data_IF_110290528143
#
_entry.id   IF_110290528143
#
_cell.length_a   1.000
_cell.length_b   1.000
_cell.length_c   1.000
_cell.angle_alpha   90.00
_cell.angle_beta   90.00
_cell.angle_gamma   90.00
#
_symmetry.space_group_name_H-M   'P 1'
#
loop_
_entity.id
_entity.type
_entity.pdbx_description
1 polymer ?
#
# COMPACT_ATOMS: atom_id res chain seq x y z
N UNK A 1 -61.85 -49.88 -23.15
CA UNK A 1 -60.91 -49.01 -22.20
C UNK A 1 -59.55 -49.82 -22.41
N UNK A 2 -59.32 -50.03 -23.66
CA UNK A 2 -57.47 -49.94 -23.67
C UNK A 2 -56.97 -49.20 -24.37
N UNK A 3 -57.44 -48.54 -25.08
CA UNK A 3 -56.74 -47.40 -25.83
C UNK A 3 -56.75 -46.16 -24.82
N UNK A 4 -57.12 -45.60 -24.24
CA UNK A 4 -56.40 -44.49 -23.43
C UNK A 4 -55.14 -44.90 -22.41
N UNK A 5 -54.63 -45.94 -21.95
CA UNK A 5 -53.61 -46.30 -21.48
C UNK A 5 -52.28 -45.95 -22.21
N UNK A 6 -52.31 -46.58 -23.77
CA UNK A 6 -51.68 -45.84 -24.81
C UNK A 6 -50.53 -44.80 -24.67
N UNK A 7 -52.11 -43.78 -25.02
CA UNK A 7 -51.41 -42.22 -24.76
C UNK A 7 -51.01 -41.61 -23.66
N UNK A 8 -51.38 -42.15 -22.55
CA UNK A 8 -51.00 -42.39 -21.09
C UNK A 8 -48.99 -42.12 -20.70
N UNK A 9 -48.89 -43.31 -21.52
CA UNK A 9 -47.67 -43.73 -21.49
C UNK A 9 -47.05 -43.16 -22.78
N UNK A 10 -47.46 -42.27 -23.58
CA UNK A 10 -46.60 -41.93 -24.22
C UNK A 10 -46.38 -40.32 -23.91
N UNK A 11 -47.53 -39.86 -23.29
CA UNK A 11 -47.58 -38.73 -23.17
C UNK A 11 -45.80 -38.45 -21.46
N UNK A 12 -46.24 -39.79 -20.65
CA UNK A 12 -45.00 -39.99 -19.76
C UNK A 12 -43.48 -39.85 -20.00
N UNK A 13 -43.39 -40.57 -21.56
CA UNK A 13 -42.25 -40.80 -21.81
C UNK A 13 -41.85 -39.91 -23.00
N UNK A 14 -42.54 -39.09 -23.22
CA UNK A 14 -42.28 -37.81 -23.31
C UNK A 14 -41.73 -36.16 -23.24
N UNK A 15 -42.22 -36.42 -21.90
CA UNK A 15 -41.95 -35.21 -21.13
C UNK A 15 -40.56 -35.15 -20.76
N UNK A 16 -39.59 -36.01 -20.22
CA UNK A 16 -38.03 -36.24 -20.37
C UNK A 16 -37.13 -35.63 -21.18
N UNK A 17 -38.01 -35.78 -22.51
CA UNK A 17 -37.48 -35.17 -23.72
C UNK A 17 -37.25 -33.52 -24.00
N UNK A 18 -38.63 -33.26 -23.68
CA UNK A 18 -39.34 -32.09 -23.63
C UNK A 18 -38.45 -30.88 -22.42
N UNK A 19 -38.38 -31.72 -21.29
CA UNK A 19 -37.49 -30.85 -20.48
C UNK A 19 -36.23 -31.02 -20.35
N UNK A 20 -35.62 -31.46 -20.96
CA UNK A 20 -33.78 -31.56 -21.23
C UNK A 20 -33.48 -30.81 -22.01
N UNK A 21 -34.12 -29.86 -22.87
CA UNK A 21 -33.89 -29.04 -23.98
C UNK A 21 -34.03 -27.87 -23.32
N UNK A 22 -34.72 -27.54 -22.27
CA UNK A 22 -35.05 -26.12 -21.53
C UNK A 22 -34.33 -25.68 -20.56
N UNK A 23 -33.38 -26.11 -20.12
CA UNK A 23 -32.00 -26.25 -19.31
C UNK A 23 -30.65 -25.53 -19.69
N UNK A 24 -30.84 -25.52 -21.23
CA UNK A 24 -29.50 -24.88 -21.47
C UNK A 24 -29.17 -23.83 -22.26
N UNK A 25 -30.61 -23.10 -21.85
CA UNK A 25 -30.32 -21.46 -22.65
C UNK A 25 -29.81 -20.85 -21.32
N UNK A 26 -29.25 -21.20 -20.53
CA UNK A 26 -28.91 -19.82 -19.30
C UNK A 26 -27.30 -19.54 -19.20
N UNK A 27 -26.58 -20.65 -19.60
CA UNK A 27 -25.48 -21.02 -19.46
C UNK A 27 -23.70 -20.69 -20.59
N UNK A 28 -24.66 -20.45 -21.90
CA UNK A 28 -23.81 -20.13 -23.19
C UNK A 28 -23.52 -18.52 -22.91
N UNK A 29 -24.04 -17.22 -22.65
CA UNK A 29 -23.50 -16.19 -22.45
C UNK A 29 -22.86 -15.39 -20.95
N UNK A 30 -23.24 -16.73 -20.04
CA UNK A 30 -22.64 -16.71 -18.80
C UNK A 30 -21.10 -16.09 -18.62
N UNK A 31 -19.81 -16.46 -19.45
CA UNK A 31 -19.21 -16.29 -19.21
C UNK A 31 -18.98 -14.83 -20.09
N UNK A 32 -19.71 -14.45 -21.06
CA UNK A 32 -19.25 -13.26 -22.01
C UNK A 32 -20.13 -12.14 -20.46
N UNK A 33 -21.48 -12.44 -19.97
CA UNK A 33 -21.75 -11.80 -19.12
C UNK A 33 -20.92 -11.54 -18.03
N UNK A 34 -20.13 -12.38 -17.50
CA UNK A 34 -19.19 -11.87 -16.68
C UNK A 34 -17.93 -11.78 -17.03
N UNK A 35 -17.53 -11.77 -18.24
CA UNK A 35 -16.24 -11.37 -18.66
C UNK A 35 -16.57 -9.66 -18.53
N UNK A 36 -15.75 -9.00 -18.02
CA UNK A 36 -15.47 -7.19 -17.92
C UNK A 36 -14.56 -6.99 -18.55
N UNK A 37 -15.70 -6.68 -20.12
CA UNK A 37 -15.13 -6.15 -20.72
C UNK A 37 -14.25 -4.63 -20.95
N UNK A 38 -14.27 -4.04 -20.23
CA UNK A 38 -13.73 -2.51 -19.75
C UNK A 38 -12.30 -3.26 -18.70
N UNK A 39 -12.76 -3.81 -18.12
CA UNK A 39 -11.54 -4.34 -17.78
C UNK A 39 -10.03 -4.75 -18.15
N UNK A 40 -9.14 -3.83 -17.56
CA UNK A 40 -7.74 -3.93 -18.56
C UNK A 40 -6.97 -4.68 -17.65
N UNK A 41 -6.93 -6.02 -18.63
CA UNK A 41 -5.64 -7.01 -17.89
C UNK A 41 -4.32 -6.35 -17.31
N UNK A 42 -3.93 -6.18 -15.91
CA UNK A 42 -2.96 -5.73 -15.54
C UNK A 42 -1.49 -6.02 -16.26
N UNK A 43 -1.23 -7.22 -17.24
CA UNK A 43 -0.26 -7.39 -18.04
C UNK A 43 -0.48 -6.60 -18.99
N UNK A 44 -1.66 -6.07 -19.93
CA UNK A 44 -1.55 -4.84 -20.92
C UNK A 44 -1.44 -3.63 -20.34
N UNK A 45 -1.71 -3.28 -19.23
CA UNK A 45 -1.04 -2.01 -18.90
C UNK A 45 0.85 -1.69 -19.17
N UNK A 46 0.97 -0.31 -19.29
CA UNK A 46 2.37 0.09 -19.06
C UNK A 46 3.44 -0.40 -18.08
N UNK A 47 4.34 -0.53 -18.06
CA UNK A 47 5.07 -0.82 -16.67
C UNK A 47 5.24 0.31 -16.08
N UNK A 48 4.91 1.43 -16.71
CA UNK A 48 5.79 3.00 -15.78
C UNK A 48 3.92 2.87 -15.34
N UNK A 49 3.01 2.52 -15.36
CA UNK A 49 1.70 2.93 -15.28
C UNK A 49 1.14 2.41 -13.77
N UNK A 50 1.91 0.61 -13.88
CA UNK A 50 1.59 -0.26 -13.27
C UNK A 50 2.43 0.31 -11.58
N UNK A 51 3.70 1.09 -11.74
CA UNK A 51 4.64 1.59 -10.88
C UNK A 51 4.36 3.16 -10.35
N UNK A 52 3.82 3.65 -11.28
CA UNK A 52 3.01 5.11 -10.88
C UNK A 52 2.26 5.24 -9.37
N UNK A 53 1.05 4.35 -9.83
CA UNK A 53 -0.03 3.97 -8.94
C UNK A 53 0.72 3.82 -7.41
N UNK A 54 1.35 2.71 -7.16
CA UNK A 54 1.99 2.51 -5.59
C UNK A 54 2.28 3.90 -5.07
N UNK A 55 3.42 4.51 -5.66
CA UNK A 55 4.47 5.50 -5.37
C UNK A 55 3.50 6.99 -5.23
N UNK A 56 1.98 6.94 -5.73
CA UNK A 56 1.48 8.20 -5.92
C UNK A 56 0.65 7.91 -4.59
N UNK A 57 0.13 6.75 -4.08
CA UNK A 57 -1.00 6.65 -3.27
C UNK A 57 0.27 6.18 -1.98
N UNK A 58 1.18 6.35 -2.03
CA UNK A 58 2.38 6.67 -0.26
C UNK A 58 2.07 7.86 0.14
N UNK A 59 1.39 8.75 -0.50
CA UNK A 59 1.15 10.08 -0.38
C UNK A 59 -0.75 10.03 -0.97
N UNK A 60 -1.44 10.89 -0.08
CA UNK A 60 -2.99 10.55 -0.26
C UNK A 60 -2.77 11.54 -1.64
N UNK A 61 -3.84 10.92 -2.99
CA UNK A 61 -3.72 11.71 -4.30
C UNK A 61 -5.01 12.99 -4.05
N UNK A 62 -5.60 12.92 -2.85
CA UNK A 62 -6.55 13.41 -2.87
C UNK A 62 -7.32 14.22 -1.30
N UNK A 63 -7.59 15.57 -1.41
CA UNK A 63 -7.49 16.37 -0.26
C UNK A 63 -8.51 15.78 1.03
N UNK A 64 -9.67 14.86 0.43
CA UNK A 64 -10.46 14.39 2.32
C UNK A 64 -9.57 13.01 2.51
N UNK A 65 -8.77 12.61 1.70
CA UNK A 65 -8.29 11.15 1.95
C UNK A 65 -6.96 11.52 3.02
N UNK A 66 -5.81 12.46 3.15
CA UNK A 66 -5.47 13.38 3.34
C UNK A 66 -6.18 13.29 5.03
N UNK A 67 -6.87 14.30 4.63
CA UNK A 67 -7.73 15.20 5.98
C UNK A 67 -8.16 14.04 6.53
N UNK A 68 -8.88 12.81 6.53
CA UNK A 68 -9.55 11.73 7.38
C UNK A 68 -8.58 10.62 8.06
N UNK A 69 -7.58 10.53 6.87
CA UNK A 69 -7.08 9.61 7.42
C UNK A 69 -5.66 9.99 8.31
N UNK A 70 -5.33 11.27 8.28
CA UNK A 70 -3.85 12.19 8.65
C UNK A 70 -4.12 12.97 9.97
N UNK A 71 -5.07 14.34 9.32
CA UNK A 71 -5.52 15.48 9.72
C UNK A 71 -6.28 15.13 11.03
N UNK A 72 -7.92 14.64 10.37
CA UNK A 72 -8.30 14.48 11.15
C UNK A 72 -8.74 13.07 12.27
N UNK A 73 -7.00 12.26 11.97
CA UNK A 73 -6.84 11.40 12.67
C UNK A 73 -5.84 11.29 13.98
N UNK A 74 -4.83 11.05 12.96
CA UNK A 74 -3.47 11.70 13.38
C UNK A 74 -2.55 12.06 13.94
N UNK A 75 -2.99 13.50 13.27
CA UNK A 75 -2.43 14.74 13.80
C UNK A 75 -3.53 15.07 15.12
N UNK A 76 -4.86 14.91 15.65
CA UNK A 76 -5.11 14.90 16.59
C UNK A 76 -4.79 14.18 17.69
N UNK A 77 -4.98 13.17 17.48
CA UNK A 77 -4.14 12.32 18.49
C UNK A 77 -2.63 12.26 19.13
N UNK A 78 -1.99 13.14 18.32
CA UNK A 78 -0.97 13.49 18.60
C UNK A 78 -0.64 14.65 19.16
N UNK A 79 -1.83 15.66 19.44
CA UNK A 79 -2.05 16.86 19.96
C UNK A 79 -1.57 18.39 18.90
N UNK A 80 -0.80 17.38 17.72
CA UNK A 80 -0.25 18.53 16.75
C UNK A 80 -1.91 19.71 16.75
N UNK A 81 -2.96 19.34 15.82
CA UNK A 81 -4.02 19.60 15.88
C UNK A 81 -5.11 19.62 16.60
N UNK A 82 -6.24 20.61 16.31
CA UNK A 82 -7.43 20.09 16.92
C UNK A 82 -8.31 20.35 15.81
N UNK A 83 -9.65 20.09 16.31
CA UNK A 83 -10.67 20.41 15.25
C UNK A 83 -11.41 21.42 16.01
N UNK A 84 -11.76 22.63 15.39
CA UNK A 84 -13.01 23.45 16.15
C UNK A 84 -14.46 23.40 15.29
N UNK A 85 -14.39 22.57 14.73
CA UNK A 85 -15.93 21.75 14.01
C UNK A 85 -16.78 20.90 14.67
N UNK A 86 -17.37 21.23 15.29
CA UNK A 86 -18.41 20.39 16.29
C UNK A 86 -18.82 19.14 15.55
N UNK A 87 -18.96 18.75 14.18
CA UNK A 87 -19.21 17.38 13.43
C UNK A 87 -18.01 16.21 13.98
N UNK A 88 -16.40 17.03 14.41
CA UNK A 88 -15.56 15.79 13.93
C UNK A 88 -15.26 15.81 15.57
N UNK A 89 -14.49 14.64 16.48
CA UNK A 89 -14.76 14.23 17.44
C UNK A 89 -13.01 14.58 17.65
N UNK A 90 -12.77 15.45 18.47
CA UNK A 90 -11.38 15.70 19.15
C UNK A 90 -10.65 14.67 19.76
N UNK A 91 -9.54 15.18 20.57
CA UNK A 91 -8.59 14.39 20.83
C UNK A 91 -9.13 13.76 22.16
N UNK A 92 -10.21 13.39 22.31
CA UNK A 92 -10.80 12.40 23.05
C UNK A 92 -10.35 10.71 23.42
N UNK A 93 -9.67 10.72 21.81
CA UNK A 93 -9.31 9.63 21.04
C UNK A 93 -10.21 8.69 20.74
N UNK A 94 -11.63 9.18 20.35
CA UNK A 94 -12.80 8.45 20.37
C UNK A 94 -12.11 7.99 18.55
N UNK A 95 -12.80 6.48 18.78
CA UNK A 95 -12.75 6.19 17.41
C UNK A 95 -13.98 6.48 16.62
N UNK A 96 -12.97 6.88 15.02
CA UNK A 96 -14.02 7.07 14.22
C UNK A 96 -13.60 6.12 12.77
N UNK A 97 -14.46 5.22 12.70
CA UNK A 97 -13.79 3.98 11.89
C UNK A 97 -13.85 4.29 10.21
N UNK A 98 -14.86 5.42 9.75
CA UNK A 98 -15.14 5.75 8.96
C UNK A 98 -14.05 6.70 8.19
N UNK A 99 -12.82 7.47 9.02
CA UNK A 99 -11.81 7.78 8.77
C UNK A 99 -10.85 6.76 9.14
N UNK A 100 -10.88 6.40 10.17
CA UNK A 100 -9.67 5.35 10.49
C UNK A 100 -9.05 4.28 9.45
N UNK A 101 -10.36 3.28 8.85
CA UNK A 101 -10.45 2.77 7.73
C UNK A 101 -9.41 2.66 6.55
N UNK A 102 -9.95 4.14 6.23
CA UNK A 102 -9.49 4.38 4.83
C UNK A 102 -7.76 4.53 4.49
N UNK A 103 -7.15 4.55 5.31
CA UNK A 103 -5.83 4.57 5.23
C UNK A 103 -5.16 2.75 5.15
N UNK A 104 -6.11 2.13 5.88
CA UNK A 104 -5.64 0.57 5.67
C UNK A 104 -6.33 0.02 4.51
N UNK A 105 -7.29 0.22 4.26
CA UNK A 105 -7.46 -0.30 2.53
C UNK A 105 -6.73 0.69 1.55
N UNK A 106 -6.40 2.05 1.52
CA UNK A 106 -5.36 2.18 0.24
C UNK A 106 -3.80 1.52 0.33
N UNK A 107 -3.64 1.06 1.82
CA UNK A 107 -2.35 0.23 1.76
C UNK A 107 -2.59 -1.05 0.80
N UNK A 108 -3.65 -1.77 1.30
CA UNK A 108 -3.71 -3.29 0.23
C UNK A 108 -4.12 -2.88 -1.10
N UNK A 109 -4.65 -2.26 -1.23
CA UNK A 109 -5.41 -1.67 -2.68
C UNK A 109 -4.72 -0.88 -3.71
N UNK A 110 -3.77 -0.46 -3.27
CA UNK A 110 -2.88 0.47 -4.24
C UNK A 110 -1.24 0.30 -3.84
N UNK A 111 -0.97 -0.29 -2.68
CA UNK A 111 0.55 0.05 -2.70
C UNK A 111 0.92 -1.29 -2.23
N UNK A 112 0.27 -2.05 -1.46
CA UNK A 112 0.91 -3.49 -1.29
C UNK A 112 0.56 -4.10 -2.38
N UNK A 113 -0.85 -4.45 -2.77
CA UNK A 113 -0.91 -5.73 -3.93
C UNK A 113 -0.31 -5.35 -5.33
N UNK A 114 -0.05 -4.03 -5.71
CA UNK A 114 0.65 -3.58 -6.96
C UNK A 114 2.15 -3.67 -6.19
N UNK A 115 2.84 -3.38 -5.41
CA UNK A 115 4.03 -3.08 -5.27
C UNK A 115 4.75 -4.81 -4.91
N UNK A 116 3.76 -5.69 -4.93
CA UNK A 116 4.31 -7.56 -4.05
C UNK A 116 4.52 -8.15 -5.32
N UNK A 117 3.35 -7.66 -6.53
CA UNK A 117 3.48 -8.56 -7.88
C UNK A 117 4.31 -7.59 -8.59
N UNK A 118 4.66 -6.34 -8.73
CA UNK A 118 5.81 -5.40 -9.40
C UNK A 118 7.19 -6.30 -8.99
N UNK A 119 6.97 -6.04 -7.97
CA UNK A 119 8.93 -6.86 -7.07
C UNK A 119 8.87 -8.07 -7.71
N UNK A 120 7.52 -9.40 -7.84
CA UNK A 120 8.10 -10.33 -8.33
C UNK A 120 8.30 -10.82 -9.50
N UNK A 121 7.24 -10.11 -10.18
CA UNK A 121 7.74 -10.09 -11.78
C UNK A 121 9.11 -9.05 -12.53
N UNK A 122 9.64 -8.39 -11.34
CA UNK A 122 11.31 -7.77 -11.58
C UNK A 122 11.60 -8.79 -11.30
N UNK A 123 12.09 -9.17 -10.20
CA UNK A 123 12.70 -10.50 -9.62
C UNK A 123 12.46 -11.67 -10.60
N UNK A 124 11.80 -12.27 -11.07
CA UNK A 124 11.48 -13.30 -12.17
C UNK A 124 12.40 -12.53 -13.52
N UNK A 125 12.35 -11.42 -13.88
CA UNK A 125 12.88 -10.63 -15.30
C UNK A 125 14.56 -10.62 -15.35
N UNK A 126 14.76 -10.52 -13.96
CA UNK A 126 16.26 -10.14 -13.22
C UNK A 126 16.09 -8.63 -13.76
N UNK A 127 15.78 -7.93 -13.35
CA UNK A 127 15.30 -6.38 -13.49
C UNK A 127 15.31 -5.62 -12.08
N UNK A 128 16.94 -6.58 -10.99
CA UNK A 128 16.59 -5.95 -9.80
C UNK A 128 16.95 -4.60 -9.12
N UNK A 129 16.84 -3.81 -10.23
CA UNK A 129 17.44 -2.66 -9.80
C UNK A 129 15.49 -1.81 -9.57
N UNK A 130 15.05 -2.30 -10.63
CA UNK A 130 13.31 -1.68 -10.10
C UNK A 130 12.70 -2.53 -9.68
N UNK A 131 13.18 -3.31 -9.15
CA UNK A 131 12.26 -4.60 -7.91
C UNK A 131 12.78 -3.63 -6.41
N UNK A 132 14.00 -2.93 -6.41
CA UNK A 132 14.90 -2.45 -5.47
C UNK A 132 13.71 -1.11 -5.32
N UNK A 133 13.96 -0.12 -6.48
CA UNK A 133 12.70 0.77 -5.88
C UNK A 133 11.11 0.56 -5.31
N UNK A 134 11.14 -0.65 -5.46
CA UNK A 134 9.63 -0.90 -5.84
C UNK A 134 9.38 -1.62 -4.35
N UNK A 135 10.55 -2.38 -3.87
CA UNK A 135 10.74 -2.58 -2.24
C UNK A 135 10.73 -1.64 -1.59
N UNK A 136 11.55 -0.25 -2.22
CA UNK A 136 11.64 1.21 -1.05
C UNK A 136 10.15 1.49 -0.69
N UNK A 137 9.29 1.50 -2.18
CA UNK A 137 7.79 1.72 -1.88
C UNK A 137 6.91 1.24 -0.79
N UNK A 138 7.45 -0.17 -1.22
CA UNK A 138 6.34 -1.41 -0.72
C UNK A 138 6.47 -0.72 1.43
N UNK A 139 7.86 -0.79 1.44
CA UNK A 139 8.51 -0.49 2.66
C UNK A 139 7.91 0.76 3.19
N UNK A 140 8.03 1.98 2.98
CA UNK A 140 7.50 3.15 3.28
C UNK A 140 6.24 2.86 3.42
N UNK A 141 5.18 2.77 2.32
CA UNK A 141 3.99 2.18 2.82
C UNK A 141 3.36 1.18 4.09
N UNK A 142 4.27 0.24 3.73
CA UNK A 142 4.02 -0.79 5.22
C UNK A 142 4.57 -0.21 6.75
N UNK A 143 5.88 0.65 6.65
CA UNK A 143 5.72 1.06 7.66
C UNK A 143 4.54 2.33 8.29
N UNK A 144 4.39 2.95 7.42
CA UNK A 144 2.92 3.71 7.63
C UNK A 144 1.78 3.47 8.38
N UNK A 145 1.85 2.58 7.45
CA UNK A 145 0.03 1.15 7.78
C UNK A 145 0.55 0.42 9.24
N UNK A 146 1.62 0.36 9.54
CA UNK A 146 2.20 -0.68 10.69
C UNK A 146 2.34 0.35 12.03
N UNK A 147 2.73 1.19 11.89
CA UNK A 147 2.35 2.81 12.49
C UNK A 147 1.17 2.92 12.83
N UNK A 148 0.15 3.43 12.24
CA UNK A 148 -1.16 3.19 12.27
C UNK A 148 -1.99 2.19 13.26
N UNK A 149 -1.93 1.33 12.83
CA UNK A 149 -2.81 -0.34 12.87
C UNK A 149 -2.07 -1.51 13.57
N UNK A 150 -0.56 -1.17 14.17
CA UNK A 150 0.23 -2.63 14.39
C UNK A 150 0.44 -3.60 13.48
N UNK A 151 0.22 -5.09 13.92
CA UNK A 151 -0.23 -5.96 13.00
C UNK A 151 -0.59 -6.08 11.64
N UNK A 152 -0.31 -6.56 10.36
CA UNK A 152 -1.04 -6.84 9.16
C UNK A 152 -0.81 -7.95 9.08
N UNK A 153 -0.92 -8.35 7.69
CA UNK A 153 -1.30 -9.22 6.99
C UNK A 153 -0.41 -9.09 5.74
N UNK A 154 0.67 -9.93 5.86
CA UNK A 154 2.08 -9.42 4.90
C UNK A 154 2.82 -10.28 4.39
N UNK A 155 3.39 -11.16 5.37
CA UNK A 155 3.52 -12.94 5.16
C UNK A 155 3.01 -13.66 4.05
N UNK A 156 1.83 -13.93 4.43
CA UNK A 156 0.87 -14.85 4.49
C UNK A 156 0.14 -14.05 3.19
N UNK A 157 0.19 -12.91 2.52
CA UNK A 157 -0.15 -12.72 1.40
C UNK A 157 0.89 -12.68 0.40
N UNK A 158 1.98 -12.37 0.52
CA UNK A 158 3.61 -12.76 0.11
C UNK A 158 3.34 -14.38 -0.84
N UNK A 159 3.34 -15.41 0.74
CA UNK A 159 3.18 -16.57 -0.01
C UNK A 159 2.40 -16.95 -1.43
N UNK A 160 1.76 -16.23 -1.44
CA UNK A 160 0.33 -16.32 -2.52
C UNK A 160 -0.41 -17.54 -1.89
N UNK A 161 -0.56 -18.15 -1.52
CA UNK A 161 -1.52 -19.36 -0.99
C UNK A 161 -2.74 -18.28 -0.53
N UNK A 162 -3.94 -19.47 -1.39
CA UNK A 162 -5.51 -18.66 -0.81
C UNK A 162 -5.81 -19.40 0.08
N UNK A 163 -6.09 -18.22 1.33
CA UNK A 163 -6.68 -18.75 2.51
C UNK A 163 -8.12 -18.33 2.67
N UNK A 164 -9.15 -19.12 3.51
CA UNK A 164 -9.96 -18.07 4.11
C UNK A 164 -9.78 -16.95 4.85
N UNK A 165 -8.24 -16.74 5.53
CA UNK A 165 -8.06 -15.52 6.58
C UNK A 165 -6.46 -15.38 5.90
N UNK A 166 -5.88 -14.65 6.22
CA UNK A 166 -4.95 -14.07 6.18
C UNK A 166 -4.47 -13.92 7.30
N UNK A 167 -3.38 -14.74 7.93
CA UNK A 167 -2.37 -14.05 9.25
C UNK A 167 -2.07 -13.32 9.62
N UNK A 168 -1.90 -12.77 10.53
CA UNK A 168 -1.45 -10.88 10.82
C UNK A 168 0.39 -11.40 11.29
N UNK A 169 1.53 -10.67 10.49
CA UNK A 169 2.11 -10.27 11.13
C UNK A 169 2.51 -9.49 12.22
N UNK A 170 3.12 -10.01 13.35
CA UNK A 170 3.55 -9.25 14.57
C UNK A 170 4.29 -7.88 14.00
N UNK A 171 4.71 -6.62 14.72
CA UNK A 171 5.15 -5.47 13.94
C UNK A 171 6.36 -5.86 13.90
N UNK A 172 7.09 -6.54 15.15
CA UNK A 172 8.49 -7.07 14.82
C UNK A 172 9.18 -7.94 13.44
N UNK A 173 7.98 -8.85 12.82
CA UNK A 173 8.14 -9.63 11.82
C UNK A 173 7.99 -8.36 10.81
N UNK A 174 7.31 -7.63 10.48
CA UNK A 174 6.93 -6.68 9.54
C UNK A 174 8.50 -6.15 9.49
N UNK A 175 8.92 -5.21 10.72
CA UNK A 175 10.17 -4.57 10.49
C UNK A 175 10.99 -5.32 10.26
N UNK A 176 11.40 -6.55 10.53
CA UNK A 176 12.46 -7.78 10.18
C UNK A 176 12.33 -7.94 8.61
N UNK A 177 11.69 -7.84 8.21
CA UNK A 177 11.05 -7.98 6.38
C UNK A 177 11.15 -6.75 6.03
N UNK A 178 11.22 -5.60 6.40
CA UNK A 178 11.29 -4.34 5.83
C UNK A 178 12.40 -3.99 5.87
N UNK A 179 13.53 -4.33 6.71
CA UNK A 179 14.72 -3.89 6.86
C UNK A 179 15.23 -4.80 6.20
N UNK A 180 15.08 -6.06 6.25
CA UNK A 180 16.03 -7.28 4.97
C UNK A 180 15.65 -6.32 3.80
N UNK A 181 14.37 -6.69 3.38
CA UNK A 181 14.00 -5.85 1.74
C UNK A 181 14.49 -4.21 1.64
N UNK A 182 14.86 -3.50 2.64
CA UNK A 182 15.79 -2.52 2.04
C UNK A 182 17.43 -2.29 1.88
N UNK A 183 17.62 -3.35 2.72
CA UNK A 183 19.08 -3.81 2.27
C UNK A 183 19.42 -4.48 1.26
N UNK A 184 18.44 -5.49 0.69
CA UNK A 184 18.06 -5.35 -0.79
C UNK A 184 18.35 -5.10 -1.85
N UNK A 185 17.30 -3.87 -1.59
CA UNK A 185 16.78 -2.81 -2.57
C UNK A 185 18.33 -1.75 -2.94
N UNK A 186 18.88 -1.66 -1.58
CA UNK A 186 20.58 -0.50 -1.80
C UNK A 186 21.12 -1.66 -2.36
N UNK A 187 21.48 -2.78 -2.50
CA UNK A 187 22.43 -3.52 -3.26
C UNK A 187 21.73 -3.96 -4.53
N UNK A 188 20.83 -3.98 -4.90
CA UNK A 188 20.00 -4.04 -6.20
C UNK A 188 19.80 -2.91 -6.61
N UNK A 189 19.84 -1.54 -6.39
CA UNK A 189 20.13 -0.41 -7.37
C UNK A 189 21.29 -0.07 -7.79
N UNK A 190 22.12 -0.14 -6.45
CA UNK A 190 23.81 -0.04 -6.80
C UNK A 190 23.97 -0.90 -7.91
N UNK A 191 23.48 -2.25 -8.53
CA UNK A 191 23.84 -2.88 -9.48
C UNK A 191 22.73 -2.73 -10.71
N UNK A 192 22.07 -1.27 -10.99
CA UNK A 192 21.01 -1.03 -11.80
C UNK A 192 21.79 -1.06 -13.48
N UNK A 193 21.59 -1.22 -14.00
CA UNK A 193 21.58 -1.43 -15.64
C UNK A 193 21.29 -0.12 -16.13
N UNK A 194 22.11 0.28 -17.44
CA UNK A 194 21.07 1.46 -17.61
C UNK A 194 20.07 1.44 -18.32
N UNK A 195 19.52 0.39 -19.40
CA UNK A 195 18.48 -0.28 -19.19
C UNK A 195 17.65 -0.02 -18.19
N UNK A 196 17.48 -0.06 -17.40
CA UNK A 196 16.39 -0.35 -16.15
C UNK A 196 16.66 1.48 -15.78
N UNK A 197 17.52 2.08 -15.44
CA UNK A 197 17.58 4.06 -15.17
C UNK A 197 16.50 4.55 -16.19
N UNK A 198 16.98 4.60 -17.53
CA UNK A 198 15.87 4.57 -18.87
C UNK A 198 14.45 4.51 -18.91
N UNK A 199 13.91 2.82 -17.74
CA UNK A 199 12.76 2.52 -17.44
C UNK A 199 12.44 3.58 -15.99
N UNK A 200 13.50 3.65 -15.14
CA UNK A 200 13.13 4.45 -14.08
C UNK A 200 12.55 5.90 -14.44
N UNK A 201 12.82 6.41 -15.29
CA UNK A 201 13.00 7.42 -15.67
C UNK A 201 11.71 7.61 -16.73
N UNK A 202 10.66 6.54 -16.71
CA UNK A 202 9.51 6.63 -17.36
C UNK A 202 8.60 6.80 -16.23
N UNK A 203 8.49 7.03 -14.84
CA UNK A 203 7.64 6.53 -13.82
C UNK A 203 7.82 6.90 -12.83
N UNK A 204 9.13 7.29 -12.14
CA UNK A 204 10.03 7.90 -11.16
C UNK A 204 9.57 9.00 -10.70
N UNK A 205 8.23 9.06 -10.16
CA UNK A 205 7.57 10.78 -9.58
C UNK A 205 8.05 11.34 -8.09
N UNK A 206 9.40 10.28 -7.60
CA UNK A 206 10.11 10.97 -6.30
C UNK A 206 11.32 11.45 -6.29
N UNK A 207 12.17 10.49 -7.35
CA UNK A 207 13.58 11.09 -7.12
C UNK A 207 13.96 11.50 -8.72
N UNK A 208 13.16 11.30 -9.84
CA UNK A 208 13.35 12.03 -10.90
C UNK A 208 14.52 10.90 -11.53
N UNK A 209 14.28 9.55 -11.27
CA UNK A 209 15.43 8.54 -11.56
C UNK A 209 17.13 9.05 -11.17
N UNK A 210 17.28 9.60 -10.13
CA UNK A 210 18.45 9.88 -9.46
C UNK A 210 18.47 8.30 -8.46
N UNK A 211 18.94 7.39 -8.54
CA UNK A 211 19.20 6.16 -7.99
C UNK A 211 20.35 6.69 -6.58
N UNK A 212 20.80 7.73 -6.32
CA UNK A 212 21.30 7.73 -5.25
C UNK A 212 20.62 8.41 -4.04
N UNK A 213 19.57 8.84 -4.23
CA UNK A 213 18.25 9.31 -4.02
C UNK A 213 17.74 8.46 -3.26
N UNK A 214 17.25 7.66 -4.52
CA UNK A 214 16.64 6.39 -3.92
C UNK A 214 17.39 5.16 -2.55
N UNK A 215 18.79 5.33 -2.53
CA UNK A 215 19.75 4.24 -1.91
C UNK A 215 18.99 5.79 0.00
N UNK A 216 19.52 6.90 -0.61
CA UNK A 216 18.88 7.92 0.47
C UNK A 216 17.94 7.88 1.02
N UNK A 217 16.95 7.44 0.56
CA UNK A 217 15.15 7.03 1.06
C UNK A 217 15.59 5.65 1.71
N UNK A 218 16.24 4.80 1.23
CA UNK A 218 16.51 3.63 2.05
C UNK A 218 17.08 3.47 3.51
N UNK A 219 18.14 4.25 2.87
CA UNK A 219 18.99 4.54 4.66
C UNK A 219 18.39 5.40 5.66
N UNK A 220 17.35 6.54 5.01
CA UNK A 220 16.69 7.42 5.47
C UNK A 220 15.62 6.50 6.62
N UNK A 221 14.81 5.59 5.92
CA UNK A 221 14.04 4.24 6.74
C UNK A 221 14.63 3.88 6.90
N UNK A 222 15.60 2.85 6.85
CA UNK A 222 16.75 2.28 8.09
C UNK A 222 16.92 2.84 9.10
N UNK A 223 17.11 4.02 9.28
CA UNK A 223 17.69 4.38 10.47
C UNK A 223 16.77 4.89 11.44
N UNK A 224 15.41 5.50 10.79
CA UNK A 224 13.91 5.82 11.05
C UNK A 224 13.83 4.22 12.08
N UNK A 225 13.85 3.11 11.63
CA UNK A 225 13.38 2.18 12.32
C UNK A 225 13.92 1.42 13.49
N UNK A 226 15.77 1.72 12.87
CA UNK A 226 16.63 1.36 14.27
C UNK A 226 16.46 2.52 15.35
N UNK A 227 16.10 3.77 14.92
CA UNK A 227 15.82 4.39 16.26
C UNK A 227 14.57 4.46 17.01
N UNK A 228 13.53 4.29 16.19
CA UNK A 228 12.10 3.57 16.68
C UNK A 228 12.04 2.36 17.60
N UNK A 229 12.79 1.32 17.05
CA UNK A 229 13.42 0.29 18.12
C UNK A 229 14.48 0.00 19.29
N UNK A 230 14.64 1.39 19.03
CA UNK A 230 16.04 1.33 20.10
C UNK A 230 15.89 0.65 21.63
N UNK A 231 14.52 0.44 22.01
CA UNK A 231 13.82 -0.11 23.28
C UNK A 231 13.90 -1.40 23.09
N UNK A 232 13.74 -1.95 22.21
CA UNK A 232 13.67 -3.33 21.45
C UNK A 232 14.46 -3.97 20.84
N UNK A 233 15.88 -4.08 21.59
CA UNK A 233 17.30 -4.36 20.92
C UNK A 233 17.50 -5.80 20.92
N UNK A 234 17.41 -6.00 22.03
CA UNK A 234 17.22 -7.65 22.16
C UNK A 234 16.77 -8.68 21.42
N UNK A 235 15.19 -7.99 21.44
CA UNK A 235 14.39 -8.60 20.79
C UNK A 235 14.94 -9.12 19.17
N UNK A 236 15.20 -7.74 18.50
CA UNK A 236 15.29 -7.53 17.42
C UNK A 236 16.75 -8.32 16.78
N UNK A 237 17.79 -8.09 17.97
CA UNK A 237 18.63 -9.05 17.90
C UNK A 237 18.71 -10.65 17.77
N UNK A 238 17.69 -11.04 18.62
CA UNK A 238 17.30 -12.56 18.33
C UNK A 238 16.40 -12.94 17.33
N UNK A 239 16.33 -11.95 16.64
CA UNK A 239 15.30 -11.95 14.87
C UNK A 239 16.82 -11.81 13.99
N UNK A 240 17.89 -11.85 14.51
CA UNK A 240 19.19 -11.27 13.68
C UNK A 240 19.55 -10.30 13.14
N UNK A 241 19.13 -9.09 13.67
CA UNK A 241 19.00 -7.21 13.30
C UNK A 241 19.64 -6.79 14.48
N UNK A 242 20.87 -6.33 14.04
CA UNK A 242 21.85 -5.47 14.91
C UNK A 242 21.56 -4.11 14.67
N UNK A 243 20.66 -3.46 15.54
CA UNK A 243 20.10 -2.22 15.41
C UNK A 243 21.08 -0.74 15.70
N UNK A 244 22.15 -1.35 16.41
CA UNK A 244 23.35 -0.46 16.10
C UNK A 244 23.71 -0.20 14.41
N UNK A 245 24.34 -1.43 14.41
CA UNK A 245 24.98 -1.42 13.26
C UNK A 245 23.68 -0.76 12.07
N UNK A 246 22.58 -1.01 12.07
CA UNK A 246 22.03 -0.64 11.00
C UNK A 246 21.85 1.07 11.22
N UNK A 247 21.82 1.26 12.51
CA UNK A 247 21.45 2.63 12.68
C UNK A 247 23.13 3.63 12.45
N UNK A 248 24.45 2.86 12.50
CA UNK A 248 25.76 3.74 12.24
C UNK A 248 25.98 3.34 10.38
N UNK A 249 25.14 2.16 10.09
CA UNK A 249 25.36 2.09 8.74
C UNK A 249 24.65 3.07 7.41
N UNK A 250 23.13 3.31 8.14
CA UNK A 250 21.96 4.04 7.63
C UNK A 250 22.80 5.37 7.62
N UNK A 251 23.32 5.97 8.76
CA UNK A 251 23.49 7.53 9.06
C UNK A 251 24.22 8.18 8.54
N UNK A 252 25.22 7.32 7.64
CA UNK A 252 26.19 8.11 7.20
C UNK A 252 25.82 8.38 5.46
N UNK A 253 24.47 7.60 5.01
CA UNK A 253 24.06 8.38 3.65
C UNK A 253 22.82 8.47 3.82
N UNK A 254 21.97 9.22 4.53
CA UNK A 254 20.50 9.35 4.77
C UNK A 254 20.23 10.37 3.67
N UNK A 255 19.00 10.81 3.65
CA UNK A 255 18.71 12.37 2.71
C UNK A 255 18.79 13.49 3.33
N UNK A 256 19.03 13.69 5.08
CA UNK A 256 19.78 14.33 5.85
C UNK A 256 21.47 14.36 5.44
N UNK A 257 22.33 13.97 4.46
CA UNK A 257 23.24 14.22 4.17
C UNK A 257 23.32 15.33 2.81
N UNK A 258 22.36 15.43 2.05
CA UNK A 258 22.25 16.02 1.11
C UNK A 258 20.88 17.05 1.12
N UNK A 259 21.28 18.56 0.71
CA UNK A 259 20.24 19.42 1.26
C UNK A 259 19.21 19.49 0.08
N UNK A 260 18.95 18.65 -0.38
CA UNK A 260 17.65 17.86 -1.18
C UNK A 260 16.52 17.58 -0.77
N UNK A 261 15.11 18.09 -0.89
CA UNK A 261 13.94 17.39 -0.74
C UNK A 261 13.59 17.02 -1.97
N UNK A 262 12.98 15.82 -1.47
CA UNK A 262 12.34 14.68 -2.34
C UNK A 262 10.64 15.82 -2.70
N UNK A 263 10.85 16.32 -4.18
CA UNK A 263 9.58 17.09 -4.39
C UNK A 263 9.17 15.92 -5.34
N UNK A 264 8.00 15.46 -4.82
CA UNK A 264 6.86 15.18 -5.96
C UNK A 264 6.25 16.16 -6.56
N UNK A 265 6.01 15.65 -7.25
CA UNK A 265 5.55 16.46 -9.14
C UNK A 265 4.17 17.45 -8.51
N UNK A 266 4.65 18.65 -8.71
CA UNK A 266 3.63 20.14 -8.47
C UNK A 266 2.49 19.69 -9.09
N UNK A 267 2.07 18.98 -10.17
CA UNK A 267 0.92 18.25 -10.62
C UNK A 267 -0.28 17.61 -9.23
N UNK A 268 0.76 17.34 -7.89
CA UNK A 268 -0.37 17.47 -6.85
C UNK A 268 -0.27 18.57 -6.08
N UNK A 269 -1.26 19.09 -6.32
CA UNK A 269 -1.55 20.11 -5.49
C UNK A 269 -1.68 20.34 -4.15
N UNK A 270 -1.18 21.64 -3.41
CA UNK A 270 -1.24 21.25 -1.78
C UNK A 270 -2.29 21.13 -1.06
N UNK A 271 -2.52 19.99 -1.35
CA UNK A 271 -4.05 19.05 -0.74
C UNK A 271 -3.84 20.09 1.32
N UNK A 272 -2.37 20.06 1.70
CA UNK A 272 -2.74 20.87 3.45
C UNK A 272 -3.44 22.21 2.86
N UNK A 273 -3.16 23.31 2.27
CA UNK A 273 -3.87 24.73 1.90
C UNK A 273 -5.55 24.64 1.44
N UNK A 274 -5.88 23.52 1.05
CA UNK A 274 -7.25 23.36 0.96
C UNK A 274 -8.24 23.07 2.04
N UNK A 275 -7.48 22.08 2.92
CA UNK A 275 -7.81 21.65 4.37
C UNK A 275 -7.61 22.91 5.35
N UNK A 276 -6.93 23.89 5.57
CA UNK A 276 -6.95 24.70 6.39
C UNK A 276 -8.52 25.70 5.97
N UNK A 277 -8.64 25.77 4.86
CA UNK A 277 -9.88 26.69 4.06
C UNK A 277 -11.27 26.03 4.55
N UNK A 278 -11.22 24.49 4.49
CA UNK A 278 -12.35 24.10 5.36
C UNK A 278 -12.76 24.42 6.45
N UNK A 279 -11.67 25.08 7.47
CA UNK A 279 -11.90 25.38 8.91
C UNK A 279 -12.15 24.25 9.73
N UNK A 280 -11.87 22.86 9.51
CA UNK A 280 -12.03 21.47 10.08
C UNK A 280 -11.23 21.23 10.75
N UNK A 281 -9.98 22.18 10.77
CA UNK A 281 -8.95 21.90 11.75
C UNK A 281 -7.63 23.10 11.89
N UNK A 282 -7.17 23.25 12.91
CA UNK A 282 -6.47 24.39 13.37
C UNK A 282 -5.20 23.30 14.37
N UNK A 283 -4.19 24.37 14.47
CA UNK A 283 -3.40 24.05 14.96
C UNK A 283 -3.89 24.00 16.83
N UNK A 284 -3.36 23.39 17.89
CA UNK A 284 -3.55 23.33 18.84
C UNK A 284 -2.97 24.18 19.90
N UNK A 285 -3.71 24.73 20.44
CA UNK A 285 -2.89 25.84 21.53
C UNK A 285 -1.93 25.59 22.49
N UNK A 286 -1.51 23.87 22.46
CA UNK A 286 -0.61 23.57 23.11
C UNK A 286 0.50 23.90 22.36
N UNK A 287 0.14 23.34 21.34
CA UNK A 287 1.71 23.14 20.43
C UNK A 287 1.97 25.09 20.47
N UNK A 288 1.23 25.65 20.04
CA UNK A 288 1.03 26.70 19.40
C UNK A 288 2.16 27.78 21.02
N UNK A 289 1.49 27.35 22.00
CA UNK A 289 2.15 27.60 23.38
C UNK A 289 3.87 27.48 23.39
N UNK A 290 4.00 25.91 23.17
CA UNK A 290 5.44 25.40 23.15
C UNK A 290 6.56 26.02 22.10
N UNK A 291 5.57 26.08 21.12
CA UNK A 291 6.38 26.57 19.91
C UNK A 291 6.96 28.68 19.81
N UNK A 292 5.71 29.08 20.76
CA UNK A 292 5.88 30.40 21.02
C UNK A 292 7.16 30.90 22.07
N UNK A 293 7.29 30.03 23.10
CA UNK A 293 8.03 30.10 24.25
C UNK A 293 7.37 30.67 25.47
N UNK A 294 5.73 30.73 24.91
CA UNK A 294 4.88 31.62 26.16
C UNK A 294 4.33 30.89 27.48
#
# INVERSE_FOLDING_TARGET
>A
MKRNKIYQYAILLALPWLGGNLMTSCTDSFEDLNTNSVQVDPNDLPFSAQCAEPMQYCYPPQQNMFQFWTNLTIDLYSGYFMTPNGNFTNGDMGENRGHSGGMYENYYLHIFNNTRRIIADCDQKGTLGLSGVMRIVQAYGTLMTTDAYGPLAYSSILSGEYESYYPFDSQQQLFVSMLQDLNKAITDIKGMSESEKLTLATFDIWCSADTDLWIKIANTLRLRMALRLSKREAEMKEAGIDLKQVATEAAANTLATVNKDIVIDKSLENEMWLMFNWGDCGFNANLVTLMSGM
#
